data_IF_674858159228
#
_entry.id   IF_674858159228
#
_cell.length_a   1.000
_cell.length_b   1.000
_cell.length_c   1.000
_cell.angle_alpha   90.00
_cell.angle_beta   90.00
_cell.angle_gamma   90.00
#
_symmetry.space_group_name_H-M   'P 1'
#
loop_
_entity.id
_entity.type
_entity.pdbx_description
1 polymer ?
#
# COMPACT_ATOMS: atom_id res chain seq x y z
N UNK A 1 3.84 15.70 -6.70
CA UNK A 1 4.85 15.64 -7.28
C UNK A 1 4.79 14.18 -7.79
N UNK A 2 5.08 13.74 -9.25
CA UNK A 2 4.90 12.35 -10.01
C UNK A 2 5.85 11.90 -9.90
N UNK A 3 6.08 10.79 -9.77
CA UNK A 3 7.40 9.80 -10.03
C UNK A 3 7.25 8.65 -10.65
N UNK A 4 7.90 8.82 -11.49
CA UNK A 4 8.14 6.98 -11.88
C UNK A 4 9.09 6.41 -10.95
N UNK A 5 8.47 4.85 -10.74
CA UNK A 5 8.78 4.04 -10.14
C UNK A 5 8.78 2.05 -10.70
N UNK A 6 9.97 1.77 -10.19
CA UNK A 6 10.02 0.56 -10.76
C UNK A 6 9.38 -0.53 -9.65
N UNK A 7 9.35 0.24 -8.22
CA UNK A 7 8.54 -0.60 -7.18
C UNK A 7 8.02 0.41 -7.08
N UNK A 8 6.79 0.04 -6.35
CA UNK A 8 5.74 0.58 -5.63
C UNK A 8 4.99 -0.45 -4.39
N UNK A 9 5.99 0.19 -3.17
CA UNK A 9 5.56 -0.77 -1.69
C UNK A 9 4.02 -0.40 -1.14
N UNK A 10 2.78 -0.88 -1.46
CA UNK A 10 1.40 -0.50 -0.86
C UNK A 10 0.92 -0.79 0.45
N UNK A 11 2.19 -1.54 0.93
CA UNK A 11 2.00 -1.76 2.86
C UNK A 11 3.25 -2.82 3.21
N UNK A 12 3.45 -2.15 4.45
CA UNK A 12 4.40 -3.10 5.21
C UNK A 12 2.85 -4.07 6.39
N UNK A 13 3.68 -5.08 6.28
CA UNK A 13 2.98 -6.14 7.65
C UNK A 13 3.38 -5.74 8.99
N UNK A 14 2.99 -4.71 9.58
CA UNK A 14 2.95 -4.07 10.49
C UNK A 14 4.11 -4.76 11.89
N UNK A 15 3.89 -6.30 11.07
CA UNK A 15 4.25 -7.57 12.28
C UNK A 15 5.56 -8.32 11.79
N UNK A 16 4.94 -8.72 10.59
CA UNK A 16 5.83 -10.08 9.83
C UNK A 16 6.51 -8.85 8.97
N UNK A 17 7.49 -7.72 8.81
CA UNK A 17 8.28 -7.35 7.75
C UNK A 17 7.58 -7.72 6.41
N UNK A 18 6.59 -8.40 6.12
CA UNK A 18 6.49 -8.72 4.93
C UNK A 18 5.76 -8.00 4.25
N UNK A 19 5.96 -7.41 2.95
CA UNK A 19 4.86 -6.29 2.30
C UNK A 19 4.15 -6.24 1.04
N UNK A 20 3.02 -5.82 0.59
CA UNK A 20 2.61 -5.65 -0.70
C UNK A 20 3.25 -4.64 -1.57
N UNK A 21 3.59 -5.50 -2.48
CA UNK A 21 4.37 -4.89 -3.88
C UNK A 21 3.61 -4.46 -4.94
N UNK A 22 4.38 -3.85 -5.68
CA UNK A 22 3.71 -3.71 -6.99
C UNK A 22 4.70 -3.48 -7.97
N UNK A 23 4.85 -3.97 -9.16
CA UNK A 23 6.10 -4.04 -10.13
C UNK A 23 5.42 -3.92 -11.73
N UNK A 24 5.91 -3.29 -12.75
CA UNK A 24 5.15 -2.78 -13.56
C UNK A 24 5.91 -4.05 -13.96
N UNK A 25 4.60 -5.14 -15.39
CA UNK A 25 5.02 -6.04 -16.36
C UNK A 25 5.33 -5.47 -17.50
N UNK A 26 6.62 -5.86 -17.89
CA UNK A 26 7.22 -5.63 -19.64
C UNK A 26 7.62 -4.01 -19.82
N UNK A 27 7.16 -3.53 -20.97
CA UNK A 27 7.07 -1.99 -21.20
C UNK A 27 6.15 -1.30 -20.18
N UNK A 28 5.72 -1.66 -19.21
CA UNK A 28 4.95 -0.89 -18.36
C UNK A 28 5.55 0.31 -17.37
N UNK A 29 4.91 1.01 -16.57
CA UNK A 29 5.04 1.59 -15.79
C UNK A 29 4.55 1.97 -14.40
N UNK A 30 4.85 2.33 -13.27
CA UNK A 30 4.28 3.14 -12.22
C UNK A 30 4.45 4.65 -11.79
N UNK A 31 3.28 5.39 -11.93
CA UNK A 31 3.57 6.69 -12.09
C UNK A 31 2.79 6.91 -10.13
N UNK A 32 3.47 7.28 -9.48
CA UNK A 32 3.21 7.42 -7.69
C UNK A 32 2.88 9.02 -8.14
N UNK A 33 1.22 9.54 -7.38
CA UNK A 33 1.27 10.58 -7.00
C UNK A 33 1.56 10.90 -5.69
N UNK A 34 2.47 11.72 -4.68
CA UNK A 34 2.83 12.02 -3.81
C UNK A 34 1.93 13.30 -3.29
N UNK A 35 0.86 13.13 -2.73
CA UNK A 35 0.47 13.89 -1.77
C UNK A 35 1.19 14.68 -0.82
N UNK A 36 2.23 15.72 -0.98
CA UNK A 36 2.86 16.47 -0.05
C UNK A 36 4.45 15.85 0.30
N UNK A 37 4.79 16.28 0.69
CA UNK A 37 6.93 16.36 0.54
C UNK A 37 7.10 15.85 2.59
N UNK A 38 6.44 14.74 2.53
CA UNK A 38 6.64 13.93 3.58
C UNK A 38 7.68 12.89 3.60
N UNK A 39 9.28 12.92 3.80
CA UNK A 39 10.18 12.04 3.49
C UNK A 39 9.59 11.55 4.91
N UNK A 40 9.17 10.48 4.97
CA UNK A 40 8.06 9.27 6.46
C UNK A 40 8.76 8.43 5.83
N UNK A 41 9.65 7.72 6.46
CA UNK A 41 10.69 6.13 6.26
C UNK A 41 9.59 5.35 7.31
N UNK A 42 8.12 5.55 6.60
CA UNK A 42 6.86 4.25 7.61
C UNK A 42 5.72 4.92 7.36
N UNK A 43 5.45 4.05 6.21
CA UNK A 43 4.24 3.35 5.81
C UNK A 43 3.10 3.99 6.60
N UNK A 44 2.59 5.45 6.33
CA UNK A 44 1.39 6.14 6.75
C UNK A 44 1.11 6.74 6.10
N UNK A 45 0.76 6.45 5.03
CA UNK A 45 0.18 7.11 3.56
C UNK A 45 -1.34 6.82 3.65
N UNK A 46 -2.47 6.91 4.36
CA UNK A 46 -3.86 7.02 4.60
C UNK A 46 -4.32 6.62 3.11
N UNK A 47 -3.91 7.77 2.35
CA UNK A 47 -4.58 7.44 0.80
C UNK A 47 -3.32 7.24 -0.11
N UNK A 48 -2.49 5.99 -0.73
CA UNK A 48 -1.62 6.43 -1.99
C UNK A 48 -2.23 6.42 -3.37
N UNK A 49 -2.37 7.30 -4.08
CA UNK A 49 -2.63 7.26 -5.65
C UNK A 49 -1.71 6.94 -6.03
N UNK A 50 -1.44 6.44 -7.20
CA UNK A 50 -0.63 5.78 -8.29
C UNK A 50 -1.64 5.72 -9.58
N UNK A 51 -0.70 5.94 -10.42
CA UNK A 51 -1.24 5.10 -12.19
C UNK A 51 -0.59 4.07 -12.30
N UNK A 52 -0.93 3.17 -13.22
CA UNK A 52 -0.11 2.29 -13.97
C UNK A 52 -0.38 2.64 -15.66
N UNK A 53 0.65 2.06 -16.01
CA UNK A 53 0.58 2.56 -17.62
C UNK A 53 0.99 1.31 -18.64
N UNK A 54 -0.23 0.37 -18.74
CA UNK A 54 0.16 -0.82 -18.97
C UNK A 54 -0.26 -1.64 -18.21
N UNK A 55 0.32 -2.76 -18.13
CA UNK A 55 -0.03 -3.79 -16.38
C UNK A 55 0.91 -3.96 -15.20
N UNK A 56 0.42 -4.38 -14.28
CA UNK A 56 1.32 -4.36 -13.25
C UNK A 56 0.78 -5.51 -12.40
N UNK A 57 1.88 -6.23 -11.77
CA UNK A 57 1.55 -6.82 -10.46
C UNK A 57 1.51 -6.30 -8.96
N UNK A 58 0.69 -7.17 -8.45
CA UNK A 58 1.19 -6.89 -6.94
C UNK A 58 1.20 -8.37 -6.03
N UNK A 59 2.43 -8.57 -5.62
CA UNK A 59 3.28 -9.66 -4.82
C UNK A 59 2.58 -9.82 -3.37
N UNK A 60 2.49 -10.65 -2.68
CA UNK A 60 2.35 -10.65 -1.37
C UNK A 60 3.14 -12.41 -0.81
N UNK A 61 3.83 -12.53 -0.08
CA UNK A 61 3.85 -14.17 0.49
C UNK A 61 2.54 -14.84 0.79
N UNK A 62 1.73 -13.73 1.23
CA UNK A 62 0.38 -14.94 1.82
C UNK A 62 -0.79 -15.22 0.38
N UNK A 63 -0.55 -14.41 -0.95
CA UNK A 63 -1.30 -14.56 -1.39
C UNK A 63 -1.27 -14.86 -3.36
N UNK A 64 -2.11 -15.26 -4.32
CA UNK A 64 -1.59 -15.36 -5.39
C UNK A 64 -1.07 -14.01 -6.08
N UNK A 65 -0.18 -13.88 -6.69
CA UNK A 65 0.07 -12.66 -7.46
C UNK A 65 -1.76 -11.92 -7.93
N UNK A 66 -1.57 -10.68 -8.10
CA UNK A 66 -2.62 -9.99 -8.22
C UNK A 66 -2.17 -8.80 -9.31
N UNK A 67 -3.27 -8.93 -10.79
CA UNK A 67 -2.70 -8.17 -12.13
C UNK A 67 -3.67 -7.19 -11.71
N UNK A 68 -2.97 -5.79 -12.05
CA UNK A 68 -3.11 -4.28 -12.09
C UNK A 68 -3.46 -4.35 -13.73
N UNK A 69 -4.75 -3.92 -14.56
CA UNK A 69 -4.57 -3.29 -15.10
C UNK A 69 -4.80 -1.13 -15.55
N UNK A 70 -4.10 -0.98 -17.35
CA UNK A 70 -4.25 0.38 -17.09
C UNK A 70 -5.00 1.41 -16.03
N UNK A 71 -4.73 2.27 -15.27
CA UNK A 71 -5.64 2.99 -14.83
C UNK A 71 -5.32 3.87 -13.79
N UNK A 72 -5.76 4.28 -12.96
CA UNK A 72 -5.85 4.99 -11.68
C UNK A 72 -6.22 4.51 -10.77
N UNK A 73 -4.91 4.03 -9.74
CA UNK A 73 -5.37 3.07 -8.46
C UNK A 73 -5.24 4.20 -6.83
N UNK A 74 -5.91 3.81 -6.11
CA UNK A 74 -5.86 4.27 -4.61
C UNK A 74 -5.94 2.81 -3.84
N UNK A 75 -4.76 3.06 -2.69
CA UNK A 75 -4.10 2.14 -2.00
C UNK A 75 -5.72 2.28 -0.94
N UNK A 76 -6.14 1.25 -0.54
CA UNK A 76 -7.34 1.64 0.91
C UNK A 76 -6.61 0.20 1.96
N UNK A 77 -6.81 0.94 2.95
CA UNK A 77 -6.49 0.42 4.24
C UNK A 77 -7.97 0.14 5.00
N UNK A 78 -8.21 -1.89 5.07
CA UNK A 78 -9.17 -1.76 6.25
C UNK A 78 -8.14 -1.90 7.17
N UNK A 79 -9.15 -1.48 8.37
CA UNK A 79 -8.48 -1.97 9.51
C UNK A 79 -9.87 -2.84 10.68
N UNK A 80 -8.76 -4.00 11.28
CA UNK A 80 -9.90 -4.63 12.16
C UNK A 80 -10.70 -3.73 13.19
N UNK A 81 -12.26 -3.74 12.97
CA UNK A 81 -12.41 -3.26 14.04
C UNK A 81 -12.24 -3.77 15.90
N UNK A 82 -11.92 -3.71 16.74
CA UNK A 82 -11.45 -4.11 17.68
C UNK A 82 -12.32 -3.54 18.90
N UNK A 83 -13.86 -4.15 19.30
CA UNK A 83 -14.93 -3.70 19.87
C UNK A 83 -14.25 -3.71 21.46
N UNK A 84 -13.38 -4.09 21.83
CA UNK A 84 -12.85 -4.34 23.15
C UNK A 84 -11.54 -3.07 23.72
N UNK A 85 -10.80 -2.81 22.37
CA UNK A 85 -10.04 -1.42 22.33
C UNK A 85 -10.37 -0.41 23.67
N UNK A 86 -11.46 0.49 23.55
CA UNK A 86 -11.81 0.75 24.69
C UNK A 86 -12.58 0.56 26.03
N UNK A 87 -12.52 -1.10 26.44
CA UNK A 87 -12.87 -1.51 27.61
C UNK A 87 -11.77 -2.11 28.38
N UNK A 88 -10.42 -2.59 27.85
CA UNK A 88 -9.66 -3.03 28.53
C UNK A 88 -8.93 -1.89 29.57
N UNK A 89 -9.01 -0.44 29.32
CA UNK A 89 -8.16 0.26 30.25
C UNK A 89 -9.29 0.74 31.29
N UNK A 90 -10.68 0.13 31.15
CA UNK A 90 -11.80 0.11 32.49
C UNK A 90 -11.33 -0.65 33.62
N UNK A 91 -10.98 -1.89 33.03
CA UNK A 91 -10.92 -3.34 34.12
C UNK A 91 -9.46 -3.25 35.01
N UNK A 92 -9.03 -1.65 35.24
CA UNK A 92 -7.49 -1.65 35.62
C UNK A 92 -7.38 -1.48 36.83
N UNK A 93 -8.72 -1.15 37.84
CA UNK A 93 -8.88 -0.70 39.41
C UNK A 93 -9.01 -1.95 40.30
#
# INVERSE_FOLDING_TARGET
>A
MKKNTERLVVGLGEVSGHSHEIFPINDSSIIEFADNEKDFGDVTRDQLFFEVKGEAVVLHEEHAPVTLDEGVWVRIVQVNYDPFKNELDKVRD
#
